data_IF_654872719433
#
_entry.id   IF_654872719433
#
_cell.length_a   1.000
_cell.length_b   1.000
_cell.length_c   1.000
_cell.angle_alpha   90.00
_cell.angle_beta   90.00
_cell.angle_gamma   90.00
#
_symmetry.space_group_name_H-M   'P 1'
#
loop_
_entity.id
_entity.type
_entity.pdbx_description
1 polymer ?
#
# COMPACT_ATOMS: atom_id res chain seq x y z
N UNK A 1 28.87 -4.86 2.64
CA UNK A 1 27.80 -5.33 2.10
C UNK A 1 27.77 -6.08 0.80
N UNK A 2 26.37 -7.05 0.56
CA UNK A 2 26.13 -7.70 -0.62
C UNK A 2 26.26 -6.68 -1.44
N UNK A 3 26.28 -6.85 -3.05
CA UNK A 3 26.24 -5.77 -3.93
C UNK A 3 24.45 -5.63 -3.89
N UNK A 4 24.39 -4.33 -4.37
CA UNK A 4 23.13 -3.83 -4.57
C UNK A 4 22.55 -4.27 -6.07
N UNK A 5 21.72 -4.68 -6.31
CA UNK A 5 21.19 -4.88 -7.69
C UNK A 5 21.16 -3.38 -8.56
N UNK A 6 21.40 -3.46 -9.48
CA UNK A 6 20.08 -2.08 -10.43
C UNK A 6 19.46 -1.68 -9.76
N UNK A 7 19.14 0.13 -9.47
CA UNK A 7 17.79 0.02 -9.18
C UNK A 7 17.41 1.08 -10.66
N UNK A 8 16.06 0.44 -10.92
CA UNK A 8 15.48 0.85 -12.21
C UNK A 8 15.25 2.85 -11.65
N UNK A 9 15.50 3.56 -12.76
CA UNK A 9 15.32 5.14 -12.53
C UNK A 9 14.21 5.47 -12.55
N UNK A 10 12.86 4.60 -12.90
CA UNK A 10 11.26 5.20 -12.86
C UNK A 10 10.86 4.57 -11.05
N UNK A 11 12.15 3.14 -10.38
CA UNK A 11 11.66 3.27 -9.10
C UNK A 11 12.61 4.55 -8.29
N UNK A 12 13.89 4.72 -8.98
CA UNK A 12 14.39 6.07 -8.05
C UNK A 12 13.62 7.36 -8.10
N UNK A 13 13.21 7.61 -9.71
CA UNK A 13 12.10 9.15 -9.39
C UNK A 13 10.95 8.60 -9.05
N UNK A 14 10.11 7.61 -8.46
CA UNK A 14 9.27 7.84 -7.90
C UNK A 14 9.25 7.79 -6.09
N UNK A 15 10.43 7.07 -5.82
CA UNK A 15 10.91 7.41 -4.60
C UNK A 15 11.19 9.03 -4.47
N UNK A 16 12.12 9.42 -4.92
CA UNK A 16 12.15 10.85 -4.70
C UNK A 16 11.16 11.87 -5.34
N UNK A 17 9.76 11.59 -5.82
CA UNK A 17 8.28 12.35 -5.76
C UNK A 17 7.66 11.80 -4.82
N UNK A 18 7.86 10.26 -4.28
CA UNK A 18 6.94 10.39 -2.99
C UNK A 18 7.59 10.50 -1.88
N UNK A 19 8.56 10.31 -1.78
CA UNK A 19 9.84 10.58 -0.60
C UNK A 19 9.87 12.14 -0.25
N UNK A 20 10.48 12.73 -1.15
CA UNK A 20 10.54 14.16 -0.86
C UNK A 20 9.73 15.32 -1.07
N UNK A 21 8.26 14.73 -0.94
CA UNK A 21 7.06 15.40 -1.00
C UNK A 21 6.95 16.04 0.75
N UNK A 22 7.19 15.26 1.30
CA UNK A 22 6.84 15.75 2.71
C UNK A 22 7.84 16.84 3.32
N UNK A 23 9.17 16.98 2.60
CA UNK A 23 9.97 18.03 3.07
C UNK A 23 9.86 19.24 2.60
N UNK A 24 8.61 19.65 2.07
CA UNK A 24 8.18 20.68 0.94
C UNK A 24 7.49 22.04 1.86
N UNK A 25 6.79 21.04 3.12
CA UNK A 25 5.80 22.02 3.76
C UNK A 25 4.66 21.74 2.51
N UNK A 26 4.45 21.67 1.60
CA UNK A 26 3.33 21.30 0.57
C UNK A 26 2.64 20.52 0.80
N UNK A 27 1.07 20.58 0.88
CA UNK A 27 -0.01 19.23 1.04
C UNK A 27 0.38 18.47 -0.35
N UNK A 28 0.03 17.15 -0.18
CA UNK A 28 0.44 16.52 -1.06
C UNK A 28 0.00 16.45 -2.55
N UNK A 29 0.41 17.20 -3.78
CA UNK A 29 0.11 17.56 -4.42
C UNK A 29 -0.08 16.31 -5.42
N UNK A 30 -0.74 15.15 -4.43
CA UNK A 30 -0.97 13.92 -5.86
C UNK A 30 -2.67 13.66 -5.02
N UNK A 31 -3.31 13.98 -3.97
CA UNK A 31 -4.48 13.84 -3.57
C UNK A 31 -5.46 14.37 -3.33
N UNK A 32 -6.95 14.71 -4.25
CA UNK A 32 -7.69 15.96 -4.46
C UNK A 32 -9.04 15.18 -5.09
N UNK A 33 -9.98 15.82 -4.45
CA UNK A 33 -11.52 15.28 -4.56
C UNK A 33 -11.52 15.61 -6.29
N UNK A 34 -12.17 14.95 -6.69
CA UNK A 34 -12.26 14.99 -8.40
C UNK A 34 -13.73 14.99 -8.83
N UNK A 35 -14.68 15.67 -9.34
CA UNK A 35 -16.18 15.40 -9.79
C UNK A 35 -16.67 14.06 -10.01
N UNK A 36 -17.38 13.18 -10.08
CA UNK A 36 -17.76 12.49 -10.47
C UNK A 36 -18.71 12.33 -11.94
N UNK A 37 -18.33 12.33 -13.20
CA UNK A 37 -18.67 12.53 -14.44
C UNK A 37 -19.49 11.78 -14.80
N UNK A 38 -20.64 11.80 -15.06
CA UNK A 38 -22.24 11.15 -15.43
C UNK A 38 -22.58 10.91 -16.89
N UNK A 39 -22.30 10.00 -17.73
CA UNK A 39 -23.14 10.18 -19.09
C UNK A 39 -24.26 10.66 -18.75
N UNK A 40 -24.53 11.42 -19.88
CA UNK A 40 -26.05 12.27 -19.89
C UNK A 40 -27.67 10.67 -19.87
N UNK A 41 -26.79 9.56 -19.99
CA UNK A 41 -27.80 8.49 -19.95
C UNK A 41 -27.72 7.77 -18.95
N UNK A 42 -27.03 7.70 -17.95
CA UNK A 42 -26.73 7.37 -16.94
C UNK A 42 -28.08 7.05 -16.10
N UNK A 43 -28.45 6.37 -15.15
CA UNK A 43 -29.94 5.96 -14.59
C UNK A 43 -29.59 6.88 -13.73
N UNK A 44 -30.87 7.86 -13.62
CA UNK A 44 -31.29 8.98 -12.16
C UNK A 44 -31.68 7.92 -11.45
N UNK A 45 -31.54 7.28 -11.14
CA UNK A 45 -32.04 6.14 -9.83
C UNK A 45 -31.34 5.93 -9.07
N UNK A 46 -29.59 5.76 -9.82
CA UNK A 46 -28.18 5.53 -9.09
C UNK A 46 -27.78 6.81 -8.45
N UNK A 47 -27.78 5.93 -6.83
CA UNK A 47 -26.82 6.94 -6.44
C UNK A 47 -25.37 6.89 -6.45
N UNK A 48 -24.50 7.87 -7.00
CA UNK A 48 -23.69 7.91 -7.30
C UNK A 48 -22.68 9.27 -6.55
N UNK A 49 -21.45 8.77 -6.10
CA UNK A 49 -21.55 10.29 -5.12
C UNK A 49 -20.57 11.51 -6.36
N UNK A 50 -21.13 12.28 -5.94
CA UNK A 50 -20.69 13.97 -6.84
C UNK A 50 -19.19 13.73 -6.94
N UNK A 51 -18.71 13.16 -5.52
CA UNK A 51 -16.98 13.49 -5.89
C UNK A 51 -16.57 12.49 -5.50
N UNK A 52 -15.08 12.23 -5.97
CA UNK A 52 -14.67 11.03 -5.23
C UNK A 52 -13.21 11.60 -4.82
N UNK A 53 -12.68 10.43 -3.90
CA UNK A 53 -10.88 10.74 -3.45
C UNK A 53 -10.03 10.53 -4.75
N UNK A 54 -9.10 10.70 -5.48
CA UNK A 54 -8.28 10.22 -6.30
C UNK A 54 -6.42 10.73 -6.00
N UNK A 55 -5.83 9.20 -6.03
CA UNK A 55 -4.63 9.54 -5.80
C UNK A 55 -3.81 9.79 -6.88
N UNK A 56 -2.53 10.69 -7.68
CA UNK A 56 -2.34 10.15 -8.24
C UNK A 56 -0.87 10.05 -8.02
N UNK A 57 -0.26 8.95 -8.95
CA UNK A 57 0.91 8.46 -9.05
C UNK A 57 1.86 9.11 -9.87
N UNK A 58 3.43 9.67 -9.15
CA UNK A 58 4.23 10.08 -10.16
C UNK A 58 3.93 9.68 -11.23
N UNK A 59 4.59 10.65 -12.38
CA UNK A 59 4.27 10.18 -13.75
C UNK A 59 4.96 9.35 -14.67
N UNK A 60 6.71 8.99 -13.91
CA UNK A 60 7.61 8.08 -14.35
C UNK A 60 7.14 7.09 -13.07
N UNK A 61 5.78 6.43 -12.90
CA UNK A 61 5.22 5.29 -12.56
C UNK A 61 6.17 3.73 -12.04
N UNK A 62 5.76 3.43 -11.14
CA UNK A 62 6.61 1.88 -11.05
C UNK A 62 6.09 1.14 -12.38
N UNK A 63 6.23 1.13 -13.15
CA UNK A 63 6.64 0.09 -14.63
C UNK A 63 6.68 -1.17 -14.07
N UNK A 64 6.87 -1.52 -12.92
CA UNK A 64 7.01 -2.88 -12.44
C UNK A 64 5.69 -3.32 -11.48
N UNK A 65 4.65 -2.59 -11.50
CA UNK A 65 3.12 -3.12 -11.19
C UNK A 65 2.94 -3.29 -12.95
N UNK A 66 2.77 -4.44 -13.29
CA UNK A 66 1.63 -4.45 -14.78
C UNK A 66 0.65 -3.59 -14.89
N UNK A 67 0.42 -2.63 -13.98
CA UNK A 67 -0.12 -1.69 -14.17
C UNK A 67 -0.33 -0.31 -15.08
N UNK A 68 -0.72 0.11 -15.43
CA UNK A 68 -1.08 1.26 -16.89
C UNK A 68 -1.59 2.52 -16.16
N UNK A 69 -2.16 2.50 -14.63
CA UNK A 69 -2.82 3.50 -13.93
C UNK A 69 -2.20 4.21 -13.60
N UNK A 70 -2.65 5.72 -13.56
CA UNK A 70 -1.55 6.83 -13.22
C UNK A 70 -2.20 7.62 -12.02
N UNK A 71 -3.45 6.94 -11.68
CA UNK A 71 -4.42 7.22 -10.63
C UNK A 71 -5.58 6.20 -10.13
N UNK A 72 -5.55 6.16 -8.76
CA UNK A 72 -6.26 5.43 -7.74
C UNK A 72 -7.16 6.17 -7.42
N UNK A 73 -7.90 5.54 -7.59
CA UNK A 73 -9.60 5.90 -7.18
C UNK A 73 -9.76 5.46 -5.54
N UNK A 74 -9.98 5.88 -4.60
CA UNK A 74 -9.70 5.65 -3.07
C UNK A 74 -11.10 5.07 -3.09
N UNK A 75 -11.28 3.96 -2.25
CA UNK A 75 -12.62 2.95 -2.06
C UNK A 75 -12.68 3.43 -0.65
N UNK A 76 -13.97 3.42 -0.67
CA UNK A 76 -14.38 3.30 1.19
C UNK A 76 -14.04 2.06 2.00
N UNK A 77 -14.06 0.92 1.06
CA UNK A 77 -13.24 -0.55 2.03
C UNK A 77 -11.80 -0.31 2.04
N UNK A 78 -11.12 1.12 1.43
CA UNK A 78 -9.56 0.84 1.79
C UNK A 78 -9.51 2.04 3.01
N UNK A 79 -10.56 2.69 3.59
CA UNK A 79 -10.35 3.08 5.27
C UNK A 79 -10.72 1.83 6.18
N UNK A 80 -11.70 1.37 5.57
CA UNK A 80 -11.99 0.36 6.67
C UNK A 80 -10.19 -0.57 6.78
N UNK A 81 -9.40 -1.66 5.43
CA UNK A 81 -8.38 -1.76 5.85
C UNK A 81 -7.48 -0.94 6.05
N UNK A 82 -7.59 0.07 6.03
CA UNK A 82 -6.42 1.20 6.54
C UNK A 82 -6.36 0.73 8.21
N UNK A 83 -7.63 1.02 8.44
CA UNK A 83 -7.99 1.06 10.03
C UNK A 83 -7.67 -0.24 10.64
N UNK A 84 -7.93 -1.15 10.01
CA UNK A 84 -7.44 -2.61 10.60
C UNK A 84 -6.11 -3.16 10.69
N UNK A 85 -5.42 -2.42 9.35
CA UNK A 85 -3.93 -2.64 8.75
C UNK A 85 -3.73 -2.44 10.61
N UNK A 86 -3.39 -0.84 10.52
CA UNK A 86 -2.65 0.11 11.78
C UNK A 86 -3.27 -0.36 12.56
N UNK A 87 -4.45 -1.03 13.57
CA UNK A 87 -4.62 -1.67 14.54
C UNK A 87 -4.22 -2.52 14.75
N UNK A 88 -3.49 -3.56 13.69
CA UNK A 88 -2.69 -4.93 14.29
C UNK A 88 -1.50 -4.47 13.58
N UNK A 89 -1.00 -3.07 13.50
CA UNK A 89 0.38 -3.00 13.46
C UNK A 89 0.42 -2.34 14.68
N UNK A 90 -0.05 -2.25 15.60
CA UNK A 90 -0.78 -1.72 17.23
C UNK A 90 -0.38 0.20 17.32
N UNK A 91 -1.12 0.45 16.09
CA UNK A 91 -1.47 1.98 16.15
C UNK A 91 -2.51 2.51 16.49
N UNK A 92 -2.41 3.74 16.98
CA UNK A 92 -4.20 4.81 17.07
C UNK A 92 -4.54 4.55 15.65
N UNK A 93 -5.73 3.86 15.35
CA UNK A 93 -6.68 4.25 14.02
C UNK A 93 -7.71 4.48 14.47
N UNK A 94 -8.11 5.45 15.72
CA UNK A 94 -8.86 6.09 15.47
C UNK A 94 -9.54 7.21 15.01
N UNK A 95 -8.49 8.17 14.61
CA UNK A 95 -8.44 9.01 13.32
C UNK A 95 -8.49 8.53 11.78
N UNK A 96 -8.59 7.23 11.77
CA UNK A 96 -8.73 7.35 10.32
C UNK A 96 -10.11 7.06 10.25
N UNK A 97 -10.84 8.17 9.67
CA UNK A 97 -12.20 8.42 9.21
C UNK A 97 -12.73 8.15 8.35
N UNK A 98 -14.11 7.21 7.97
CA UNK A 98 -14.64 7.74 6.61
C UNK A 98 -14.90 8.80 5.74
N UNK A 99 -16.02 9.80 6.62
CA UNK A 99 -16.29 10.69 6.32
C UNK A 99 -15.40 12.03 6.72
N UNK A 100 -14.27 12.55 6.28
CA UNK A 100 -13.69 13.09 5.81
C UNK A 100 -13.70 14.14 5.17
N UNK A 101 -14.13 14.82 5.92
CA UNK A 101 -14.55 16.79 4.78
C UNK A 101 -13.66 17.50 4.67
N UNK A 102 -12.23 17.14 3.97
CA UNK A 102 -11.86 17.65 3.53
C UNK A 102 -11.02 18.43 1.92
N UNK A 103 -10.26 18.85 1.25
CA UNK A 103 -10.05 18.77 0.23
C UNK A 103 -8.60 17.95 -0.38
N UNK A 104 -8.31 17.47 0.49
CA UNK A 104 -7.40 16.49 0.30
C UNK A 104 -7.42 14.83 1.43
N UNK A 105 -7.13 13.57 0.62
CA UNK A 105 -7.09 12.44 1.46
C UNK A 105 -6.20 12.69 2.49
N UNK A 106 -6.61 12.44 3.76
CA UNK A 106 -5.45 11.96 4.92
C UNK A 106 -4.62 11.10 4.57
N UNK A 107 -3.45 11.73 4.97
CA UNK A 107 -2.25 10.72 5.12
C UNK A 107 -2.48 10.09 6.84
N UNK A 108 -2.87 9.04 6.90
CA UNK A 108 -2.58 7.55 8.14
C UNK A 108 -1.72 8.20 8.73
N UNK A 109 -0.19 8.36 8.36
CA UNK A 109 1.17 8.00 8.66
C UNK A 109 1.92 9.18 9.29
N UNK A 110 1.12 10.52 8.65
CA UNK A 110 1.92 11.14 9.49
C UNK A 110 2.02 11.37 10.65
N UNK A 111 0.74 10.64 11.52
CA UNK A 111 0.95 11.06 12.93
C UNK A 111 1.37 9.76 13.96
N UNK A 112 2.31 8.69 12.80
CA UNK A 112 2.74 7.53 13.20
C UNK A 112 3.94 7.63 14.32
N UNK A 113 4.11 7.25 15.22
CA UNK A 113 5.42 7.26 16.18
C UNK A 113 6.38 5.85 15.70
N UNK A 114 7.60 5.57 15.36
CA UNK A 114 8.06 4.50 14.84
C UNK A 114 7.97 3.64 16.38
N UNK A 115 8.18 4.10 17.24
CA UNK A 115 7.95 2.77 18.25
C UNK A 115 6.65 2.48 18.86
N UNK A 116 5.76 2.42 18.30
CA UNK A 116 4.44 2.23 18.46
C UNK A 116 4.08 0.67 17.24
N UNK A 117 4.98 0.02 16.64
CA UNK A 117 4.49 -0.67 15.85
C UNK A 117 4.50 -2.42 16.28
N UNK A 118 3.96 -3.21 16.38
CA UNK A 118 4.34 -4.68 16.91
C UNK A 118 4.70 -5.26 15.73
N UNK A 119 6.34 -5.72 16.16
CA UNK A 119 7.06 -6.07 15.13
C UNK A 119 7.05 -7.83 14.73
N UNK A 120 5.81 -8.20 15.33
CA UNK A 120 5.83 -9.49 14.99
C UNK A 120 4.07 -10.09 14.48
N UNK A 121 3.85 -9.42 13.74
CA UNK A 121 2.19 -9.06 13.14
C UNK A 121 2.61 -9.18 11.74
N UNK A 122 0.98 -9.75 11.11
CA UNK A 122 0.68 -9.48 9.50
C UNK A 122 -0.53 -9.24 9.78
N UNK A 123 -0.82 -8.58 7.97
CA UNK A 123 -2.24 -8.07 7.90
C UNK A 123 -2.31 -8.88 6.24
N UNK A 124 -3.45 -9.23 6.02
CA UNK A 124 -3.35 -10.16 4.66
C UNK A 124 -4.95 -9.61 4.19
N UNK A 125 -4.87 -8.58 3.10
CA UNK A 125 -5.85 -8.00 2.36
C UNK A 125 -6.21 -9.13 1.05
N UNK A 126 -7.09 -9.73 1.50
CA UNK A 126 -7.84 -11.00 0.53
C UNK A 126 -8.98 -10.04 -0.49
N UNK A 127 -9.87 -11.07 -1.76
CA UNK A 127 -10.76 -10.92 -2.37
C UNK A 127 -10.30 -11.18 -3.73
N UNK A 128 -11.70 -11.32 -4.52
CA UNK A 128 -11.49 -11.66 -6.19
C UNK A 128 -10.23 -11.37 -6.92
N UNK A 129 -9.86 -11.90 -8.46
CA UNK A 129 -9.66 -10.56 -9.08
C UNK A 129 -9.88 -9.22 -9.43
N UNK A 130 -8.78 -8.60 -9.69
CA UNK A 130 -9.39 -6.98 -10.20
C UNK A 130 -9.98 -5.94 -9.30
N UNK A 131 -10.59 -6.65 -8.06
CA UNK A 131 -11.09 -5.94 -6.57
C UNK A 131 -9.86 -5.11 -6.35
N UNK A 132 -8.74 -4.81 -6.91
CA UNK A 132 -8.04 -3.19 -6.22
C UNK A 132 -7.10 -3.77 -5.21
N UNK A 133 -6.52 -4.87 -5.03
CA UNK A 133 -5.74 -5.28 -3.53
C UNK A 133 -4.54 -4.60 -4.05
N UNK A 134 -4.00 -4.64 -5.37
CA UNK A 134 -3.10 -4.27 -5.78
C UNK A 134 -2.64 -2.83 -5.49
N UNK A 135 -3.48 -2.25 -6.14
CA UNK A 135 -3.89 -0.61 -6.14
C UNK A 135 -4.37 0.10 -4.60
N UNK A 136 -4.68 -1.02 -3.61
CA UNK A 136 -4.59 -0.29 -2.07
C UNK A 136 -3.25 -0.74 -1.59
N UNK A 137 -2.58 -1.38 -1.85
CA UNK A 137 -0.96 -2.11 -1.57
C UNK A 137 0.15 -0.35 -2.43
N UNK A 138 -0.42 -0.16 -2.95
CA UNK A 138 0.07 0.93 -3.66
C UNK A 138 0.41 2.17 -3.09
N UNK A 139 -1.21 2.42 -2.83
CA UNK A 139 -1.59 3.67 -1.69
C UNK A 139 -1.00 3.58 -0.61
N UNK A 140 -0.81 2.35 0.04
CA UNK A 140 0.06 2.35 1.29
C UNK A 140 0.97 2.47 0.78
N UNK A 141 2.08 1.84 -0.16
CA UNK A 141 3.42 2.21 -0.12
C UNK A 141 3.49 3.97 -0.62
N UNK A 142 2.57 5.17 -0.93
CA UNK A 142 2.51 6.36 -1.82
C UNK A 142 3.00 6.89 -0.14
N UNK A 143 1.53 6.57 0.77
CA UNK A 143 1.57 7.27 1.62
C UNK A 143 2.46 7.19 2.86
N UNK A 144 3.26 6.57 2.97
CA UNK A 144 4.08 5.50 3.82
C UNK A 144 5.47 6.13 3.66
N UNK A 145 6.01 6.17 2.11
CA UNK A 145 6.92 6.81 1.53
C UNK A 145 6.64 8.21 1.66
N UNK A 146 5.89 9.08 1.71
CA UNK A 146 5.13 11.01 1.79
C UNK A 146 5.05 11.16 3.05
N UNK A 147 5.50 9.73 4.07
CA UNK A 147 5.38 9.79 5.98
C UNK A 147 6.96 10.01 6.19
N UNK A 148 7.47 9.91 5.18
CA UNK A 148 9.19 9.24 5.01
C UNK A 148 9.69 8.32 6.47
N UNK A 149 8.65 7.41 5.80
CA UNK A 149 8.44 5.76 6.80
C UNK A 149 9.42 4.47 5.60
N UNK A 150 10.09 4.23 6.20
CA UNK A 150 10.71 3.20 5.80
C UNK A 150 10.10 1.84 5.43
N UNK A 151 10.09 1.41 4.43
CA UNK A 151 8.87 0.29 3.68
C UNK A 151 9.88 -0.35 2.20
N UNK A 152 9.69 -1.62 2.82
CA UNK A 152 9.99 -2.73 1.99
C UNK A 152 8.87 -3.27 0.89
N UNK A 153 9.02 -2.89 -0.58
CA UNK A 153 8.09 -3.52 -1.59
C UNK A 153 8.54 -4.67 -2.14
N UNK A 154 7.91 -5.62 -2.61
CA UNK A 154 8.06 -6.76 -3.68
C UNK A 154 6.66 -7.37 -4.14
N UNK A 155 6.96 -7.45 -5.22
CA UNK A 155 5.86 -7.63 -6.38
C UNK A 155 6.50 -9.07 -7.32
N UNK A 156 7.51 -9.06 -7.05
CA UNK A 156 8.42 -10.24 -7.65
C UNK A 156 9.27 -10.99 -6.99
N UNK A 157 9.90 -12.59 -6.93
CA UNK A 157 10.39 -12.94 -5.82
C UNK A 157 11.97 -12.31 -5.55
N UNK A 158 12.66 -11.69 -6.49
CA UNK A 158 14.01 -11.47 -6.53
C UNK A 158 14.42 -9.92 -6.86
N UNK A 159 13.24 -9.10 -6.46
CA UNK A 159 12.92 -7.67 -6.93
C UNK A 159 12.18 -7.19 -5.52
N UNK A 160 13.36 -7.08 -4.08
CA UNK A 160 12.90 -6.68 -3.23
C UNK A 160 13.39 -5.08 -2.78
N UNK A 161 12.51 -3.76 -3.03
CA UNK A 161 13.13 -2.79 -3.46
C UNK A 161 12.80 -1.92 -1.69
N UNK A 162 13.70 -1.67 -1.40
CA UNK A 162 13.66 -1.07 0.10
C UNK A 162 14.40 0.39 0.37
N UNK A 163 12.67 0.96 0.19
CA UNK A 163 13.10 2.70 0.33
C UNK A 163 13.34 3.19 1.69
N UNK A 164 14.40 4.47 1.83
CA UNK A 164 14.43 4.22 3.05
C UNK A 164 14.90 5.99 2.75
N UNK A 165 15.25 7.07 4.06
CA UNK A 165 15.97 7.88 4.17
C UNK A 165 16.73 8.26 2.70
N UNK A 166 18.15 8.06 2.22
CA UNK A 166 18.80 7.75 2.15
C UNK A 166 18.85 7.81 0.43
N UNK A 167 17.58 7.10 -0.02
CA UNK A 167 17.03 6.16 -1.10
C UNK A 167 16.59 4.63 -1.37
N UNK A 168 16.60 4.33 -2.41
CA UNK A 168 15.72 3.00 -2.51
C UNK A 168 17.18 2.26 -3.33
N UNK A 169 17.38 0.97 -2.90
CA UNK A 169 18.03 -0.24 -2.69
C UNK A 169 17.42 -1.78 -3.51
N UNK A 170 17.87 -2.06 -4.53
CA UNK A 170 17.77 -3.08 -4.49
C UNK A 170 18.00 -4.75 -4.36
N UNK A 171 17.16 -5.54 -3.24
CA UNK A 171 18.13 -7.15 -2.93
C UNK A 171 17.27 -8.39 -3.53
N UNK A 172 17.90 -9.36 -3.36
CA UNK A 172 17.56 -10.26 -4.01
C UNK A 172 16.97 -11.29 -2.51
N UNK A 173 17.27 -10.52 -1.03
CA UNK A 173 16.58 -11.56 -0.40
C UNK A 173 17.09 -10.28 0.33
N UNK A 174 15.09 -10.72 1.82
CA UNK A 174 15.79 -9.91 2.71
C UNK A 174 16.33 -10.41 4.02
N UNK A 175 17.43 -11.64 3.76
CA UNK A 175 18.07 -11.57 4.63
C UNK A 175 19.43 -10.95 4.31
N UNK A 176 19.66 -10.25 3.21
CA UNK A 176 20.84 -9.49 3.28
C UNK A 176 20.49 -8.28 3.64
N UNK A 177 19.33 -7.51 3.92
CA UNK A 177 19.04 -6.27 4.59
C UNK A 177 19.52 -6.73 5.88
N UNK A 178 20.31 -5.74 6.41
CA UNK A 178 21.00 -5.41 7.66
C UNK A 178 19.89 -5.68 9.22
N UNK A 179 20.04 -5.56 10.22
CA UNK A 179 19.21 -5.49 11.73
C UNK A 179 18.39 -3.89 11.26
N UNK A 180 17.59 -3.75 10.34
CA UNK A 180 16.92 -2.66 10.29
C UNK A 180 15.94 -2.00 11.28
N UNK A 181 15.45 -0.43 11.10
CA UNK A 181 14.85 0.13 12.05
C UNK A 181 13.80 -0.21 12.45
N UNK A 182 12.90 0.20 13.67
CA UNK A 182 11.66 0.13 14.28
C UNK A 182 10.87 0.48 12.79
N UNK A 183 9.29 0.44 13.14
CA UNK A 183 8.53 0.52 11.89
C UNK A 183 8.90 0.50 10.49
N UNK A 184 9.13 -0.93 9.87
CA UNK A 184 9.60 -1.14 8.49
C UNK A 184 7.98 -1.98 8.48
N UNK A 185 7.57 -1.17 7.16
CA UNK A 185 6.15 -2.10 7.04
C UNK A 185 7.32 -2.87 5.30
N UNK A 186 6.82 -4.27 5.50
CA UNK A 186 7.17 -4.80 4.09
C UNK A 186 5.75 -5.45 3.23
N UNK A 187 5.66 -4.56 2.04
CA UNK A 187 4.62 -4.65 1.61
C UNK A 187 4.49 -6.12 0.34
N UNK A 188 3.80 -6.82 0.80
CA UNK A 188 3.76 -8.13 -0.43
C UNK A 188 2.94 -8.48 -1.11
N UNK A 189 3.17 -8.01 -2.30
CA UNK A 189 1.95 -8.13 -3.78
C UNK A 189 1.89 -10.10 -4.43
N UNK A 190 1.40 -10.63 -3.78
CA UNK A 190 1.37 -12.08 -3.69
C UNK A 190 0.40 -12.55 -4.61
N UNK A 191 0.97 -12.45 -6.54
CA UNK A 191 0.48 -13.10 -7.56
C UNK A 191 0.88 -14.15 -8.07
N UNK A 192 0.86 -15.08 -9.21
CA UNK A 192 1.43 -15.79 -10.25
C UNK A 192 2.49 -16.39 -10.35
N UNK A 193 3.62 -14.87 -9.72
CA UNK A 193 4.99 -14.90 -10.10
C UNK A 193 5.51 -15.02 -8.74
N UNK A 194 5.02 -14.42 -7.64
CA UNK A 194 5.37 -14.78 -5.92
C UNK A 194 3.95 -15.39 -5.34
N UNK A 195 3.79 -16.73 -5.25
CA UNK A 195 3.37 -16.88 -4.45
C UNK A 195 3.49 -16.99 -2.94
N UNK A 196 4.41 -16.61 -2.07
CA UNK A 196 4.65 -16.51 -0.97
C UNK A 196 5.11 -15.53 -0.63
N UNK A 197 4.95 -15.07 1.01
CA UNK A 197 5.84 -14.53 2.00
C UNK A 197 7.35 -15.56 2.21
N UNK A 198 8.18 -14.94 2.25
CA UNK A 198 9.19 -14.72 3.17
C UNK A 198 9.33 -14.89 4.63
N UNK A 199 9.47 -15.65 5.52
CA UNK A 199 9.55 -15.64 7.08
C UNK A 199 11.05 -14.73 7.36
N UNK A 200 11.71 -14.73 6.23
CA UNK A 200 12.69 -13.53 6.38
C UNK A 200 12.13 -12.61 6.97
N UNK A 201 10.97 -11.73 6.35
CA UNK A 201 10.52 -10.33 6.99
C UNK A 201 10.32 -9.96 8.35
N UNK A 202 9.75 -11.58 9.11
CA UNK A 202 9.65 -11.04 9.97
C UNK A 202 10.62 -11.47 11.39
N UNK A 203 11.51 -12.27 10.95
CA UNK A 203 12.84 -12.36 11.62
C UNK A 203 13.82 -10.72 11.61
N UNK A 204 13.14 -9.76 10.75
CA UNK A 204 13.75 -8.71 10.67
C UNK A 204 13.16 -7.82 11.41
N UNK A 205 12.03 -7.77 11.73
CA UNK A 205 11.29 -7.29 12.44
C UNK A 205 9.98 -6.60 11.65
N UNK A 206 10.05 -6.61 10.37
CA UNK A 206 8.71 -6.05 9.59
C UNK A 206 7.64 -6.75 9.94
N UNK A 207 6.58 -5.21 9.82
CA UNK A 207 5.06 -5.71 10.15
C UNK A 207 4.51 -5.73 8.88
N UNK A 208 4.27 -7.14 8.03
CA UNK A 208 4.15 -7.55 6.52
C UNK A 208 2.48 -7.40 6.45
N UNK A 209 2.18 -6.87 5.28
CA UNK A 209 1.28 -6.60 4.98
C UNK A 209 1.35 -7.03 2.98
N UNK A 210 0.49 -8.08 3.41
CA UNK A 210 0.41 -8.82 1.53
C UNK A 210 -1.00 -8.37 0.80
N UNK A 211 -1.06 -8.35 0.05
CA UNK A 211 -2.29 -8.47 -1.63
C UNK A 211 -2.26 -10.19 -1.47
N UNK A 212 -3.17 -10.57 -1.50
CA UNK A 212 -3.23 -12.02 -2.21
C UNK A 212 -4.45 -12.50 -2.51
N UNK A 213 -5.00 -13.35 -3.91
CA UNK A 213 -6.70 -13.93 -3.64
C UNK A 213 -6.18 -14.83 -2.75
N UNK A 214 -7.51 -15.74 -2.66
CA UNK A 214 -7.95 -16.23 -1.38
C UNK A 214 -7.32 -17.53 -1.50
N UNK A 215 -6.46 -18.01 -2.46
CA UNK A 215 -5.97 -19.42 -2.64
C UNK A 215 -5.26 -19.76 -1.46
N UNK A 216 -5.31 -21.56 -0.97
CA UNK A 216 -4.56 -21.56 0.03
C UNK A 216 -2.73 -21.24 -0.36
N UNK A 217 -2.48 -21.95 -1.39
CA UNK A 217 -1.31 -21.13 -1.48
C UNK A 217 -0.72 -20.42 -1.34
N UNK A 218 -1.18 -19.17 -1.30
CA UNK A 218 -0.60 -18.25 -1.25
C UNK A 218 -0.60 -17.73 0.66
N UNK A 219 -1.25 -17.95 1.29
CA UNK A 219 -1.93 -17.54 2.30
C UNK A 219 -0.92 -18.84 3.07
N UNK A 220 -0.63 -20.05 2.89
CA UNK A 220 -0.09 -21.02 3.63
C UNK A 220 1.13 -20.70 4.39
N UNK A 221 1.76 -19.60 4.25
CA UNK A 221 3.27 -19.24 4.61
C UNK A 221 2.33 -19.04 6.01
N UNK A 222 1.24 -18.76 6.55
CA UNK A 222 0.56 -18.60 7.48
C UNK A 222 0.68 -19.83 8.68
N UNK A 223 0.94 -20.87 8.22
CA UNK A 223 0.68 -22.29 9.08
C UNK A 223 1.94 -22.62 9.77
N UNK A 224 2.92 -21.93 9.48
CA UNK A 224 4.74 -21.92 10.22
C UNK A 224 4.37 -20.88 10.81
N UNK A 225 3.51 -20.20 11.15
CA UNK A 225 3.44 -18.98 12.23
C UNK A 225 3.14 -18.63 13.62
N UNK A 226 4.18 -18.39 14.74
CA UNK A 226 3.37 -18.23 15.99
C UNK A 226 1.99 -17.35 16.22
N UNK A 227 2.16 -16.50 14.99
CA UNK A 227 0.78 -15.47 15.24
C UNK A 227 0.00 -15.92 13.75
N UNK A 228 -1.67 -15.34 14.48
CA UNK A 228 -2.07 -15.44 12.95
C UNK A 228 -2.27 -13.78 12.23
N UNK A 229 -1.75 -14.05 11.41
CA UNK A 229 -2.15 -12.17 10.66
C UNK A 229 -3.76 -11.95 10.54
N UNK A 230 -3.71 -10.88 10.86
CA UNK A 230 -5.44 -10.54 10.22
C UNK A 230 -5.82 -10.31 8.94
N UNK A 231 -7.17 -10.61 8.65
CA UNK A 231 -7.45 -10.91 6.98
C UNK A 231 -8.63 -10.12 7.27
N UNK A 232 -8.27 -9.65 5.80
CA UNK A 232 -9.17 -8.06 5.44
C UNK A 232 -9.81 -9.00 4.38
N UNK A 233 -11.22 -8.69 3.70
CA UNK A 233 -11.32 -9.22 2.90
C UNK A 233 -12.51 -7.79 2.03
N UNK A 234 -11.61 -7.30 0.89
CA UNK A 234 -12.14 -6.25 -0.08
C UNK A 234 -13.45 -6.75 -0.72
N UNK A 235 -14.43 -5.87 -0.41
CA UNK A 235 -15.40 -6.13 -1.58
C UNK A 235 -15.52 -5.75 -3.07
N UNK A 236 -16.24 -7.02 -3.61
CA UNK A 236 -16.36 -6.50 -4.67
C UNK A 236 -17.24 -4.79 -5.03
N UNK A 237 -16.41 -4.34 -6.70
CA UNK A 237 -16.76 -2.89 -6.43
C UNK A 237 -18.16 -3.13 -7.21
N UNK A 238 -19.06 -2.23 -6.15
CA UNK A 238 -20.27 -1.67 -6.63
C UNK A 238 -20.42 -1.20 -7.87
N UNK A 239 -21.50 -0.85 -8.40
CA UNK A 239 -22.02 -0.41 -9.32
C UNK A 239 -21.56 0.70 -10.05
N UNK A 240 -21.97 1.62 -8.96
CA UNK A 240 -21.79 3.06 -7.66
C UNK A 240 -19.86 3.53 -7.83
N UNK A 241 -19.21 2.92 -7.44
CA UNK A 241 -17.94 2.64 -7.24
C UNK A 241 -17.37 2.56 -8.82
N UNK A 242 -17.90 1.61 -9.85
CA UNK A 242 -17.30 1.58 -11.01
C UNK A 242 -17.53 2.52 -12.07
N UNK A 243 -18.51 3.59 -11.64
CA UNK A 243 -19.40 4.77 -12.34
C UNK A 243 -18.17 6.09 -12.23
N UNK A 244 -17.94 5.45 -10.58
CA UNK A 244 -17.40 6.81 -10.13
C UNK A 244 -15.94 6.66 -10.44
N UNK A 245 -15.89 5.44 -10.57
CA UNK A 245 -14.00 4.98 -11.24
C UNK A 245 -13.57 5.44 -12.80
#
# INVERSE_FOLDING_TARGET
MPPSRFVPSDVIDFWKTAWNTHLQDKQPPWSFLEPVRRDAHADVNLEVPHQRWVVRMAETGLEYSDNPYTQIFVRDDYFEAFRDAFATAGYDASHIEKNITGPHFPNPFLQVHPTDAHPYSGFIVTGGPGIGKTLWLMLVLILRLHAGLPTIFQSRPNDIYFFHADGVVCVESVTTLGKRANNVWALVDSNAALQSVDKAFFQKGAFVVQAASPKDERINWVKGMTFLPKKFILAPWSLSELIAA
#
